data_IF_063804986214
#
_entry.id   IF_063804986214
#
_cell.length_a   1.000
_cell.length_b   1.000
_cell.length_c   1.000
_cell.angle_alpha   90.00
_cell.angle_beta   90.00
_cell.angle_gamma   90.00
#
_symmetry.space_group_name_H-M   'P 1'
#
loop_
_entity.id
_entity.type
_entity.pdbx_description
1 polymer ?
#
# COMPACT_ATOMS: atom_id res chain seq x y z
N UNK A 1 5.71 19.43 22.69
CA UNK A 1 6.65 19.18 20.75
C UNK A 1 5.50 17.82 20.30
N UNK A 2 6.01 18.43 19.04
CA UNK A 2 5.16 17.97 17.84
C UNK A 2 4.81 16.69 17.62
N UNK A 3 3.67 15.71 17.57
CA UNK A 3 3.72 14.15 17.16
C UNK A 3 5.59 13.99 15.75
N UNK A 4 4.96 14.73 15.38
CA UNK A 4 5.95 14.73 14.24
C UNK A 4 7.51 14.79 14.28
N UNK A 5 8.09 15.82 15.11
CA UNK A 5 9.13 16.11 15.93
C UNK A 5 9.66 14.42 16.62
N UNK A 6 9.09 13.99 17.39
CA UNK A 6 9.11 12.90 17.92
C UNK A 6 10.11 11.93 17.33
N UNK A 7 8.48 11.83 16.14
CA UNK A 7 8.92 10.28 15.04
C UNK A 7 10.47 10.52 14.47
N UNK A 8 10.82 11.66 14.57
CA UNK A 8 12.48 11.81 14.01
C UNK A 8 13.66 11.58 14.47
N UNK A 9 13.31 11.74 16.32
CA UNK A 9 14.12 11.74 17.05
C UNK A 9 14.12 10.32 17.88
N UNK A 10 13.22 9.57 17.83
CA UNK A 10 13.25 8.51 19.03
C UNK A 10 13.78 7.18 17.81
N UNK A 11 14.62 7.29 17.94
CA UNK A 11 15.09 5.57 16.72
C UNK A 11 16.90 5.31 17.57
N UNK A 12 16.73 4.56 18.47
CA UNK A 12 18.25 4.16 19.01
C UNK A 12 18.91 2.35 18.25
N UNK A 13 19.71 2.78 17.54
CA UNK A 13 21.03 1.53 16.85
C UNK A 13 20.65 0.09 16.92
N UNK A 14 19.91 -0.52 17.30
CA UNK A 14 19.81 -2.07 17.71
C UNK A 14 19.94 -3.07 16.33
N UNK A 15 18.99 -2.87 15.33
CA UNK A 15 18.88 -3.42 14.06
C UNK A 15 19.65 -2.97 13.06
N UNK A 16 20.68 -1.83 13.24
CA UNK A 16 21.32 -1.46 12.07
C UNK A 16 22.75 -2.50 12.49
N UNK A 17 23.00 -2.71 13.72
CA UNK A 17 24.41 -3.30 14.05
C UNK A 17 24.30 -4.55 14.07
N UNK A 18 23.23 -5.19 14.06
CA UNK A 18 23.35 -6.84 14.21
C UNK A 18 22.97 -7.19 12.74
N UNK A 19 22.11 -6.49 11.39
CA UNK A 19 22.27 -6.95 10.18
C UNK A 19 22.77 -5.88 9.40
N UNK A 20 23.09 -4.55 9.40
CA UNK A 20 23.25 -3.69 9.10
C UNK A 20 24.53 -3.70 7.87
N UNK A 21 25.60 -4.52 8.12
CA UNK A 21 26.80 -4.91 7.32
C UNK A 21 26.29 -5.96 6.27
N UNK A 22 25.50 -6.72 6.31
CA UNK A 22 24.42 -7.75 5.61
C UNK A 22 23.50 -7.60 4.91
N UNK A 23 22.65 -6.46 5.23
CA UNK A 23 21.68 -6.05 4.15
C UNK A 23 22.43 -5.59 2.87
N UNK A 24 23.26 -6.58 2.35
CA UNK A 24 23.63 -6.36 1.14
C UNK A 24 22.94 -5.20 0.18
N UNK A 25 23.49 -3.91 -0.15
CA UNK A 25 23.00 -3.26 -1.07
C UNK A 25 22.36 -3.82 -2.47
N UNK A 26 21.06 -3.27 -2.97
CA UNK A 26 20.30 -3.72 -4.03
C UNK A 26 21.39 -3.78 -5.33
N UNK A 27 22.09 -4.61 -5.88
CA UNK A 27 22.38 -4.23 -7.10
C UNK A 27 22.33 -3.77 -8.32
N UNK A 28 20.45 -3.64 -8.45
CA UNK A 28 19.65 -2.94 -9.46
C UNK A 28 19.39 -1.54 -8.69
N UNK A 29 19.46 -0.35 -9.81
CA UNK A 29 18.55 0.71 -9.41
C UNK A 29 17.58 0.65 -8.26
N UNK A 30 17.45 1.61 -7.25
CA UNK A 30 16.97 1.37 -5.91
C UNK A 30 15.30 1.94 -6.85
N UNK A 31 14.51 1.52 -5.97
CA UNK A 31 12.95 1.94 -6.82
C UNK A 31 12.76 3.60 -6.68
N UNK A 32 12.33 4.32 -7.73
CA UNK A 32 12.28 5.63 -7.77
C UNK A 32 13.41 5.55 -7.82
N UNK A 33 14.76 5.76 -8.39
CA UNK A 33 16.07 6.17 -8.92
C UNK A 33 15.46 6.19 -10.23
N UNK A 34 16.28 7.61 -11.05
CA UNK A 34 16.25 7.65 -12.11
C UNK A 34 17.42 7.27 -12.98
N UNK A 35 17.21 6.87 -13.95
CA UNK A 35 18.31 6.37 -15.06
C UNK A 35 18.72 7.99 -15.74
N UNK A 36 20.43 7.68 -15.30
CA UNK A 36 21.42 8.76 -16.02
C UNK A 36 20.95 9.20 -16.98
N UNK A 37 21.07 10.11 -16.65
CA UNK A 37 21.05 11.36 -18.38
C UNK A 37 19.55 11.81 -18.32
N UNK A 38 18.71 11.47 -17.59
CA UNK A 38 17.41 11.89 -17.58
C UNK A 38 17.11 13.62 -16.62
N UNK A 39 17.71 14.15 -15.91
CA UNK A 39 17.79 14.95 -15.03
C UNK A 39 16.66 16.28 -15.44
N UNK A 40 16.96 16.19 -16.76
CA UNK A 40 16.17 17.47 -17.48
C UNK A 40 14.27 17.29 -17.93
N UNK A 41 14.32 15.67 -17.62
CA UNK A 41 13.16 15.47 -17.68
C UNK A 41 12.47 14.75 -16.47
N UNK A 42 13.43 15.19 -15.50
CA UNK A 42 13.10 15.14 -13.87
C UNK A 42 12.19 16.01 -13.38
N UNK A 43 11.37 16.17 -12.49
CA UNK A 43 10.65 17.20 -12.01
C UNK A 43 10.98 17.53 -10.97
N UNK A 44 11.50 18.71 -10.74
CA UNK A 44 12.23 20.05 -9.77
C UNK A 44 11.70 19.25 -8.13
N UNK A 45 12.70 19.65 -7.64
CA UNK A 45 12.88 19.24 -6.33
C UNK A 45 11.88 19.42 -5.58
N UNK A 46 11.30 20.57 -5.72
CA UNK A 46 10.04 21.12 -4.78
C UNK A 46 8.91 20.29 -5.29
N UNK A 47 9.00 19.70 -6.66
CA UNK A 47 7.45 19.02 -6.52
C UNK A 47 7.59 17.68 -6.68
N UNK A 48 8.66 16.96 -6.26
CA UNK A 48 8.88 15.24 -6.21
C UNK A 48 8.35 15.04 -4.83
N UNK A 49 7.51 13.92 -5.36
CA UNK A 49 6.36 13.44 -4.13
C UNK A 49 7.11 12.67 -2.53
N UNK A 50 6.56 13.74 -1.82
CA UNK A 50 7.04 13.41 -0.62
C UNK A 50 6.54 12.18 0.45
N UNK A 51 5.80 11.67 -0.23
CA UNK A 51 4.75 10.50 0.51
C UNK A 51 3.63 9.82 -0.69
N UNK A 52 3.61 8.64 -0.57
CA UNK A 52 2.67 7.87 -1.71
C UNK A 52 1.53 7.52 -0.84
N UNK A 53 0.25 7.48 -1.17
CA UNK A 53 -0.91 6.52 -0.82
C UNK A 53 -1.42 6.12 -2.14
N UNK A 54 -1.24 4.85 -1.67
CA UNK A 54 -1.85 3.82 -2.91
C UNK A 54 -3.43 3.14 -2.48
N UNK A 55 -4.57 3.32 -3.26
CA UNK A 55 -5.70 3.25 -2.56
C UNK A 55 -6.05 2.04 -4.11
N UNK A 56 -6.14 0.60 -3.39
CA UNK A 56 -6.86 -0.42 -3.82
C UNK A 56 -8.22 -0.57 -3.79
N UNK A 57 -9.14 -0.29 -4.93
CA UNK A 57 -10.39 -0.66 -4.93
C UNK A 57 -10.98 -2.03 -4.81
N UNK A 58 -11.12 -2.76 -3.61
CA UNK A 58 -11.50 -4.14 -4.05
C UNK A 58 -12.82 -4.40 -4.73
N UNK A 59 -13.46 -5.56 -5.50
CA UNK A 59 -14.59 -5.80 -5.51
C UNK A 59 -14.82 -5.27 -6.90
N UNK A 60 -14.35 -4.72 -7.87
CA UNK A 60 -14.66 -4.13 -8.92
C UNK A 60 -15.18 -2.61 -8.92
N UNK A 61 -14.78 -1.54 -9.44
CA UNK A 61 -15.85 -0.68 -10.00
C UNK A 61 -17.04 -0.29 -10.51
N UNK A 62 -18.37 0.01 -10.17
CA UNK A 62 -19.31 -0.15 -10.82
C UNK A 62 -19.29 0.79 -11.93
N UNK A 63 -19.86 0.50 -12.99
CA UNK A 63 -19.35 0.98 -14.50
C UNK A 63 -19.34 3.11 -14.24
N UNK A 64 -20.14 3.21 -12.80
CA UNK A 64 -19.91 4.57 -12.71
C UNK A 64 -19.47 5.13 -11.64
N UNK A 65 -18.47 4.33 -11.29
CA UNK A 65 -17.35 4.86 -10.12
C UNK A 65 -15.91 4.27 -11.10
N UNK A 66 -16.01 4.64 -12.18
CA UNK A 66 -14.67 4.74 -12.92
C UNK A 66 -13.87 5.88 -13.15
N UNK A 67 -12.71 5.50 -13.20
CA UNK A 67 -12.00 7.02 -13.50
C UNK A 67 -11.68 7.41 -15.10
N UNK A 68 -11.98 5.92 -15.57
CA UNK A 68 -12.22 6.17 -17.23
C UNK A 68 -13.58 6.33 -17.48
N UNK A 69 -14.26 7.14 -18.67
CA UNK A 69 -15.45 7.06 -18.98
C UNK A 69 -15.12 7.29 -20.69
N UNK A 70 -15.99 6.86 -21.71
CA UNK A 70 -15.92 7.20 -22.53
C UNK A 70 -17.11 7.14 -23.18
N UNK A 71 -18.09 8.04 -23.37
CA UNK A 71 -20.02 7.74 -23.93
C UNK A 71 -19.64 7.48 -24.81
N UNK A 72 -19.46 7.37 -25.90
CA UNK A 72 -19.34 6.89 -27.34
C UNK A 72 -19.20 5.54 -26.97
N UNK A 73 -18.55 4.63 -26.25
CA UNK A 73 -18.29 3.11 -26.09
C UNK A 73 -19.32 2.29 -25.49
N UNK A 74 -19.73 1.24 -26.19
CA UNK A 74 -20.76 0.42 -25.35
C UNK A 74 -22.29 1.18 -25.76
N UNK A 75 -22.37 1.64 -26.28
CA UNK A 75 -24.19 2.50 -26.65
C UNK A 75 -24.59 1.36 -27.07
N UNK A 76 -26.42 1.24 -26.52
CA UNK A 76 -27.39 0.35 -27.30
C UNK A 76 -27.38 0.37 -28.73
N UNK A 77 -27.04 1.68 -29.26
CA UNK A 77 -26.67 1.38 -30.96
C UNK A 77 -25.38 1.45 -31.46
N UNK A 78 -24.34 0.72 -30.44
CA UNK A 78 -22.55 0.24 -30.79
C UNK A 78 -23.23 -0.33 -32.46
N UNK A 79 -22.08 0.45 -33.38
CA UNK A 79 -21.64 -0.75 -34.31
C UNK A 79 -21.34 -1.68 -34.40
N UNK A 80 -20.72 -2.28 -33.04
CA UNK A 80 -19.92 -3.23 -33.09
C UNK A 80 -20.82 -4.35 -32.04
N UNK A 81 -22.12 -5.47 -32.60
CA UNK A 81 -22.92 -5.68 -31.58
C UNK A 81 -22.38 -6.39 -30.59
N UNK A 82 -21.55 -6.98 -30.28
CA UNK A 82 -20.16 -7.38 -28.85
C UNK A 82 -20.12 -6.59 -27.79
N UNK A 83 -20.45 -5.11 -28.06
CA UNK A 83 -20.32 -3.91 -26.87
C UNK A 83 -20.98 -3.18 -26.80
N UNK A 84 -22.26 -3.20 -27.09
CA UNK A 84 -24.05 -2.93 -27.08
C UNK A 84 -24.26 -3.17 -25.51
N UNK A 85 -24.59 -2.15 -24.84
CA UNK A 85 -24.70 -1.95 -23.66
C UNK A 85 -23.99 -2.66 -22.67
N UNK A 86 -22.75 -2.10 -22.61
CA UNK A 86 -20.94 -2.45 -21.72
C UNK A 86 -21.17 -1.18 -20.97
N UNK A 87 -20.16 -1.51 -20.67
CA UNK A 87 -19.54 0.23 -19.50
C UNK A 87 -20.31 0.59 -18.78
N UNK A 88 -20.33 1.93 -19.12
CA UNK A 88 -21.49 2.91 -18.76
C UNK A 88 -23.21 2.27 -19.17
N UNK A 89 -23.30 1.75 -19.82
CA UNK A 89 -24.56 1.36 -20.35
C UNK A 89 -24.88 0.01 -19.85
N UNK A 90 -24.23 -0.60 -18.98
CA UNK A 90 -24.33 -2.28 -18.70
C UNK A 90 -25.85 -2.45 -17.81
N UNK A 91 -26.22 -0.96 -17.24
CA UNK A 91 -27.37 -1.19 -16.52
C UNK A 91 -28.12 -0.70 -16.44
N UNK A 92 -29.21 -0.13 -17.49
CA UNK A 92 -29.74 1.24 -18.54
C UNK A 92 -30.80 1.98 -17.32
N UNK A 93 -31.25 1.37 -16.34
CA UNK A 93 -32.37 1.56 -15.40
C UNK A 93 -31.63 1.87 -14.01
N UNK A 94 -30.37 1.47 -13.74
CA UNK A 94 -29.60 1.25 -12.75
C UNK A 94 -29.05 2.79 -12.25
N UNK A 95 -28.31 3.14 -13.68
CA UNK A 95 -27.48 4.77 -13.80
C UNK A 95 -28.52 5.78 -13.19
N UNK A 96 -29.46 5.97 -13.58
CA UNK A 96 -30.03 7.07 -13.46
C UNK A 96 -30.86 6.83 -12.02
N UNK A 97 -31.65 6.02 -11.57
CA UNK A 97 -31.75 5.60 -10.36
C UNK A 97 -30.85 5.82 -9.35
N UNK A 98 -29.33 4.94 -9.12
CA UNK A 98 -28.55 5.65 -8.62
C UNK A 98 -27.96 6.86 -8.37
N UNK A 99 -27.70 7.35 -9.64
CA UNK A 99 -27.80 9.26 -9.65
C UNK A 99 -28.66 10.08 -8.88
N UNK A 100 -29.95 9.57 -9.14
CA UNK A 100 -30.95 10.06 -8.36
C UNK A 100 -30.77 10.02 -6.69
N UNK A 101 -30.37 9.12 -6.24
CA UNK A 101 -30.38 8.18 -4.92
C UNK A 101 -28.85 9.01 -4.26
N UNK A 102 -28.10 9.18 -4.79
CA UNK A 102 -27.27 10.04 -4.93
C UNK A 102 -27.04 12.12 -4.66
N UNK A 103 -28.02 11.91 -5.39
CA UNK A 103 -28.07 13.81 -5.62
C UNK A 103 -27.59 13.87 -6.96
N UNK A 104 -26.64 12.96 -7.63
CA UNK A 104 -26.20 13.51 -8.42
C UNK A 104 -26.69 13.60 -9.71
N UNK A 105 -26.63 14.59 -10.75
CA UNK A 105 -27.11 15.03 -12.25
C UNK A 105 -25.91 14.74 -12.83
N UNK A 106 -26.39 13.79 -13.92
CA UNK A 106 -25.19 13.54 -15.28
C UNK A 106 -25.11 14.76 -15.88
N UNK A 107 -23.89 15.36 -15.24
CA UNK A 107 -23.33 16.17 -16.61
C UNK A 107 -21.73 16.15 -17.24
N UNK A 108 -21.63 16.23 -18.19
CA UNK A 108 -20.08 16.25 -19.16
C UNK A 108 -19.20 16.57 -18.35
N UNK A 109 -18.24 15.57 -17.43
CA UNK A 109 -16.81 15.74 -16.79
C UNK A 109 -15.51 15.61 -17.55
N UNK A 110 -15.87 15.69 -18.84
CA UNK A 110 -14.10 15.78 -19.22
C UNK A 110 -12.77 16.09 -18.85
N UNK A 111 -12.17 14.82 -19.05
CA UNK A 111 -11.06 14.83 -18.34
C UNK A 111 -9.67 15.11 -19.61
N UNK A 112 -9.63 14.69 -20.43
CA UNK A 112 -9.15 14.75 -21.55
C UNK A 112 -9.46 13.64 -22.92
N UNK A 113 -8.27 13.29 -24.01
CA UNK A 113 -8.57 12.20 -24.97
C UNK A 113 -7.60 11.52 -24.62
N UNK A 114 -8.21 10.23 -24.60
CA UNK A 114 -7.49 8.88 -24.73
C UNK A 114 -6.19 9.02 -26.61
N UNK A 115 -5.65 7.87 -26.36
CA UNK A 115 -4.92 7.84 -27.85
C UNK A 115 -5.24 7.38 -28.82
N UNK A 116 -6.57 7.14 -28.60
CA UNK A 116 -8.04 6.63 -30.28
C UNK A 116 -8.37 8.50 -30.05
N UNK A 117 -8.29 9.32 -29.58
CA UNK A 117 -8.60 10.48 -29.56
C UNK A 117 -10.30 10.89 -28.83
N UNK A 118 -10.64 9.71 -28.39
CA UNK A 118 -11.92 9.59 -27.54
C UNK A 118 -12.21 10.42 -26.38
N UNK A 119 -13.20 11.37 -26.55
CA UNK A 119 -13.52 12.45 -25.02
C UNK A 119 -13.33 11.46 -23.45
N UNK A 120 -12.60 11.14 -22.88
CA UNK A 120 -12.53 11.12 -21.49
C UNK A 120 -13.02 11.34 -20.73
N UNK A 121 -14.07 10.99 -19.69
CA UNK A 121 -14.75 11.65 -18.47
C UNK A 121 -14.77 10.98 -17.36
N UNK A 122 -14.54 11.40 -16.20
CA UNK A 122 -14.68 10.88 -15.08
C UNK A 122 -16.09 10.54 -14.86
N UNK A 123 -16.31 8.92 -14.21
CA UNK A 123 -17.24 8.72 -13.74
C UNK A 123 -18.53 9.19 -12.65
N UNK A 124 -20.04 8.95 -12.94
CA UNK A 124 -20.58 10.36 -12.42
C UNK A 124 -20.27 10.09 -11.11
N UNK A 125 -20.38 8.66 -10.27
CA UNK A 125 -20.38 9.03 -8.99
C UNK A 125 -18.34 9.28 -8.07
N UNK A 126 -17.73 9.09 -9.27
CA UNK A 126 -16.14 10.14 -8.82
C UNK A 126 -16.64 11.87 -9.27
N UNK A 127 -17.44 12.38 -9.25
CA UNK A 127 -17.78 13.93 -9.47
C UNK A 127 -16.66 14.36 -8.65
N UNK A 128 -16.96 13.99 -7.41
CA UNK A 128 -16.24 14.80 -6.52
C UNK A 128 -14.80 15.10 -6.53
N UNK A 129 -13.68 14.07 -7.33
CA UNK A 129 -13.01 14.28 -7.40
C UNK A 129 -12.41 15.24 -9.06
N UNK A 130 -13.29 15.20 -9.74
CA UNK A 130 -13.92 16.37 -10.85
C UNK A 130 -13.48 17.48 -10.84
N UNK A 131 -14.78 17.77 -9.60
CA UNK A 131 -14.99 18.97 -9.32
C UNK A 131 -13.50 19.80 -8.82
N UNK A 132 -12.86 18.67 -7.85
CA UNK A 132 -11.59 19.07 -7.33
C UNK A 132 -9.95 19.54 -8.42
N UNK A 133 -10.43 21.13 -9.10
CA UNK A 133 -9.15 21.53 -9.82
C UNK A 133 -7.78 21.20 -9.52
N UNK A 134 -7.91 21.25 -8.04
CA UNK A 134 -6.40 21.30 -7.80
C UNK A 134 -5.92 19.70 -7.73
N UNK A 135 -6.93 18.97 -7.57
CA UNK A 135 -6.12 17.09 -8.04
C UNK A 135 -6.70 16.86 -9.55
N UNK A 136 -7.62 17.30 -10.05
CA UNK A 136 -7.88 16.65 -11.55
C UNK A 136 -7.02 16.86 -12.43
N UNK A 137 -6.37 18.69 -12.30
CA UNK A 137 -5.29 19.27 -12.99
C UNK A 137 -3.96 18.26 -12.91
N UNK A 138 -3.26 17.92 -11.90
CA UNK A 138 -2.73 16.77 -11.89
C UNK A 138 -2.43 15.55 -11.52
N UNK A 139 -4.12 15.03 -12.24
CA UNK A 139 -4.13 13.37 -11.67
C UNK A 139 -3.70 13.14 -13.50
N UNK A 140 -3.26 11.96 -13.29
CA UNK A 140 -3.00 10.87 -14.65
C UNK A 140 -4.16 9.80 -14.30
N UNK A 141 -4.33 9.38 -15.52
CA UNK A 141 -4.84 8.01 -15.94
C UNK A 141 -4.04 7.30 -16.63
N UNK A 142 -3.86 5.99 -15.70
CA UNK A 142 -3.19 4.82 -16.52
C UNK A 142 -4.24 3.85 -17.05
N UNK A 143 -4.09 3.00 -17.88
CA UNK A 143 -5.13 1.98 -18.17
C UNK A 143 -4.30 1.26 -18.41
N UNK A 144 -4.47 0.35 -17.41
CA UNK A 144 -3.90 -1.53 -17.84
C UNK A 144 -4.76 -2.20 -18.14
N UNK A 145 -4.50 -3.49 -18.93
CA UNK A 145 -5.15 -4.53 -19.20
C UNK A 145 -4.18 -5.55 -18.83
N UNK A 146 -5.03 -6.77 -18.64
CA UNK A 146 -4.91 -8.08 -18.73
C UNK A 146 -6.03 -9.26 -19.18
N UNK A 147 -5.62 -10.56 -19.42
CA UNK A 147 -6.10 -11.81 -19.87
C UNK A 147 -6.87 -12.55 -18.69
N UNK A 148 -6.99 -12.22 -17.22
CA UNK A 148 -7.31 -12.66 -16.20
C UNK A 148 -8.69 -12.71 -15.70
N UNK A 149 -9.55 -13.98 -15.57
CA UNK A 149 -10.82 -14.07 -14.96
C UNK A 149 -10.56 -13.07 -13.99
N UNK A 150 -11.56 -12.08 -13.74
CA UNK A 150 -12.06 -11.36 -12.19
C UNK A 150 -11.48 -11.71 -11.03
N UNK A 151 -10.79 -10.95 -10.28
CA UNK A 151 -10.83 -10.98 -8.92
C UNK A 151 -9.68 -11.55 -8.31
N UNK A 152 -9.43 -13.30 -8.51
CA UNK A 152 -8.50 -13.74 -7.93
C UNK A 152 -6.87 -13.95 -8.00
N UNK A 153 -7.26 -13.98 -9.71
CA UNK A 153 -5.63 -14.07 -10.41
C UNK A 153 -5.33 -12.56 -10.85
N UNK A 154 -6.26 -11.54 -11.17
CA UNK A 154 -6.24 -9.75 -11.55
C UNK A 154 -5.68 -9.51 -10.23
N UNK A 155 -6.10 -9.39 -9.10
CA UNK A 155 -5.79 -8.67 -7.88
C UNK A 155 -4.42 -8.17 -7.79
N UNK A 156 -3.69 -9.71 -7.37
CA UNK A 156 -2.22 -10.13 -7.35
C UNK A 156 -1.40 -9.63 -8.24
N UNK A 157 -1.97 -9.72 -9.54
CA UNK A 157 -1.49 -8.72 -10.46
C UNK A 157 -1.44 -7.23 -10.69
N UNK A 158 -2.83 -7.04 -10.54
CA UNK A 158 -2.38 -5.27 -10.45
C UNK A 158 -1.81 -4.31 -9.12
N UNK A 159 -1.25 -5.47 -8.47
CA UNK A 159 -0.86 -4.70 -6.88
C UNK A 159 0.71 -5.09 -7.19
N UNK A 160 1.44 -6.25 -8.03
CA UNK A 160 2.64 -7.08 -7.78
C UNK A 160 3.13 -6.57 -9.11
N UNK A 161 2.34 -6.43 -10.47
CA UNK A 161 3.06 -6.45 -12.00
C UNK A 161 3.04 -7.80 -12.23
N UNK A 162 3.03 -8.90 -11.54
CA UNK A 162 3.00 -10.13 -11.74
C UNK A 162 2.02 -11.68 -11.29
N UNK A 163 1.84 -12.55 -12.28
CA UNK A 163 0.74 -13.21 -12.15
C UNK A 163 1.07 -13.91 -10.39
N UNK A 164 -0.31 -14.42 -10.25
CA UNK A 164 -0.23 -14.95 -8.65
C UNK A 164 1.20 -16.44 -9.02
N UNK A 165 1.24 -17.01 -7.52
CA UNK A 165 2.39 -17.83 -7.28
C UNK A 165 3.52 -17.59 -8.18
N UNK A 166 4.16 -16.26 -8.24
CA UNK A 166 5.40 -15.62 -8.62
C UNK A 166 6.18 -15.30 -7.58
N UNK A 167 6.97 -16.07 -6.94
CA UNK A 167 7.96 -15.82 -5.90
C UNK A 167 8.84 -14.35 -6.08
N UNK A 168 8.88 -14.09 -6.87
CA UNK A 168 9.08 -12.46 -7.33
C UNK A 168 8.36 -11.50 -7.26
N UNK A 169 7.24 -11.96 -6.75
CA UNK A 169 6.28 -10.63 -7.02
C UNK A 169 6.29 -9.89 -5.32
N UNK A 170 6.14 -8.39 -5.73
CA UNK A 170 6.17 -7.51 -4.33
C UNK A 170 5.43 -6.98 -4.93
N UNK A 171 4.71 -6.28 -3.51
CA UNK A 171 3.63 -5.09 -3.67
C UNK A 171 4.90 -3.82 -3.49
N UNK A 172 3.60 -2.74 -4.00
CA UNK A 172 4.47 -0.89 -4.01
C UNK A 172 5.37 -0.68 -2.86
N UNK A 173 4.71 -1.40 -1.46
CA UNK A 173 4.57 -0.81 -0.12
C UNK A 173 6.47 -1.41 -0.15
N UNK A 174 6.53 -2.39 -0.55
CA UNK A 174 7.84 -3.46 -0.64
C UNK A 174 9.19 -2.57 -0.96
N UNK A 175 8.78 -2.54 -2.20
CA UNK A 175 9.73 -1.61 -3.11
C UNK A 175 10.18 0.03 -2.63
N UNK A 176 9.40 0.40 -1.90
CA UNK A 176 9.71 1.95 -1.45
C UNK A 176 10.45 1.30 -0.15
N UNK A 177 9.88 0.74 0.84
CA UNK A 177 10.60 0.54 2.20
C UNK A 177 12.08 -0.17 1.41
N UNK A 178 12.03 -1.28 0.61
CA UNK A 178 13.96 -1.82 0.28
C UNK A 178 14.66 -0.51 -0.23
N UNK A 179 13.47 0.46 -0.93
CA UNK A 179 14.80 1.42 -1.32
C UNK A 179 15.27 2.94 -0.17
N UNK A 180 14.39 2.65 0.65
CA UNK A 180 14.70 3.51 2.45
C UNK A 180 15.93 3.05 2.88
N UNK A 181 15.95 1.50 2.68
CA UNK A 181 16.84 0.61 3.46
C UNK A 181 18.12 0.45 2.52
N UNK A 182 17.77 0.74 0.93
CA UNK A 182 19.06 0.79 0.47
C UNK A 182 20.05 1.87 0.29
N UNK A 183 19.41 3.21 1.00
CA UNK A 183 19.79 4.52 0.86
C UNK A 183 20.48 4.67 2.04
N UNK A 184 20.61 3.96 3.04
CA UNK A 184 20.78 4.15 4.55
C UNK A 184 19.91 4.99 5.26
N UNK A 185 19.06 5.18 4.57
CA UNK A 185 17.60 6.56 5.33
C UNK A 185 16.65 5.57 7.01
N UNK A 186 17.47 6.03 7.57
CA UNK A 186 16.89 6.28 9.03
C UNK A 186 17.13 4.38 9.69
N UNK A 187 18.21 3.81 9.81
CA UNK A 187 18.71 2.91 10.47
C UNK A 187 18.17 2.28 11.52
N UNK A 188 17.79 3.15 12.10
CA UNK A 188 17.12 3.85 13.57
C UNK A 188 15.88 3.70 14.20
N UNK A 189 15.33 3.71 12.42
CA UNK A 189 13.45 3.96 12.42
C UNK A 189 13.05 2.46 13.19
N UNK A 190 12.33 2.88 14.39
CA UNK A 190 11.42 1.64 15.26
C UNK A 190 10.10 1.16 14.11
N UNK A 191 9.87 2.33 13.36
CA UNK A 191 8.49 1.68 12.31
C UNK A 191 8.93 1.88 11.05
N UNK A 192 7.96 1.10 10.38
CA UNK A 192 8.36 0.78 9.18
C UNK A 192 8.23 2.29 8.26
N UNK A 193 9.19 1.54 7.34
CA UNK A 193 8.42 3.08 5.72
C UNK A 193 7.21 2.76 5.35
N UNK A 194 7.02 1.49 4.78
CA UNK A 194 5.24 1.64 4.47
C UNK A 194 4.52 0.97 5.28
N UNK A 195 3.49 1.09 5.01
CA UNK A 195 2.17 0.45 5.80
C UNK A 195 1.07 -0.45 4.30
N UNK A 196 0.64 -1.29 5.19
CA UNK A 196 -0.49 -1.79 4.37
C UNK A 196 -1.84 -2.02 4.90
N UNK A 197 -2.50 -1.51 4.92
CA UNK A 197 -3.88 -1.46 5.84
C UNK A 197 -5.23 -1.96 4.78
N UNK A 198 -5.73 -3.11 5.21
CA UNK A 198 -6.69 -3.59 4.51
C UNK A 198 -7.45 -3.73 5.67
N UNK A 199 -9.45 -3.86 5.34
CA UNK A 199 -10.36 -4.42 6.30
C UNK A 199 -10.47 -6.18 5.82
N UNK A 200 -10.61 -6.50 7.02
CA UNK A 200 -10.84 -7.86 6.94
C UNK A 200 -11.92 -8.38 6.93
N UNK A 201 -12.18 -10.29 6.18
CA UNK A 201 -13.07 -10.35 5.11
C UNK A 201 -12.60 -10.32 3.72
N UNK A 202 -11.41 -9.64 3.12
CA UNK A 202 -10.98 -9.98 1.57
C UNK A 202 -10.17 -11.08 1.70
N UNK A 203 -10.22 -11.84 0.71
CA UNK A 203 -9.84 -12.80 0.84
C UNK A 203 -7.79 -13.00 0.74
N UNK A 204 -7.68 -13.86 1.55
CA UNK A 204 -5.43 -13.99 2.09
C UNK A 204 -5.15 -13.11 0.70
N UNK A 205 -5.55 -13.94 -0.41
CA UNK A 205 -4.21 -14.03 -1.13
C UNK A 205 -4.13 -12.34 -1.92
N UNK A 206 -5.31 -11.78 -1.91
CA UNK A 206 -5.40 -10.73 -2.48
C UNK A 206 -4.51 -9.87 -1.74
N UNK A 207 -5.33 -9.74 -0.09
CA UNK A 207 -4.62 -8.72 0.93
C UNK A 207 -3.15 -8.66 0.92
N UNK A 208 -2.49 -10.34 0.76
CA UNK A 208 -1.47 -10.46 0.94
C UNK A 208 -0.01 -10.76 -0.65
N UNK A 209 -0.60 -9.93 -1.42
CA UNK A 209 -0.09 -9.83 -2.61
C UNK A 209 0.47 -8.50 -2.34
N UNK A 210 -0.47 -7.26 -1.44
CA UNK A 210 -0.08 -6.23 -1.64
C UNK A 210 1.26 -6.10 -0.30
N UNK A 211 1.14 -6.94 0.63
CA UNK A 211 2.35 -7.12 1.72
C UNK A 211 3.46 -7.97 1.11
N UNK A 212 3.57 -8.50 -0.09
CA UNK A 212 4.39 -9.45 -0.78
C UNK A 212 5.94 -9.04 -0.37
N UNK A 213 7.00 -9.54 -0.32
CA UNK A 213 8.25 -9.21 -0.25
C UNK A 213 9.02 -9.47 -1.27
N UNK A 214 8.41 -10.65 -2.05
CA UNK A 214 9.03 -11.08 -3.20
C UNK A 214 10.54 -11.86 -3.24
N UNK A 215 11.27 -11.15 -3.97
CA UNK A 215 12.78 -11.46 -3.40
C UNK A 215 13.52 -10.87 -2.76
N UNK A 216 12.57 -9.81 -2.02
CA UNK A 216 13.24 -8.69 -1.21
C UNK A 216 13.35 -9.32 0.15
N UNK A 217 14.22 -8.92 0.82
CA UNK A 217 14.43 -9.38 2.33
C UNK A 217 13.17 -8.88 3.25
N UNK A 218 13.21 -9.79 4.16
CA UNK A 218 12.23 -9.85 5.38
C UNK A 218 12.02 -8.13 5.88
N UNK A 219 12.98 -7.68 5.87
CA UNK A 219 13.12 -5.84 6.45
C UNK A 219 12.25 -5.15 5.18
N UNK A 220 12.15 -5.55 3.81
CA UNK A 220 11.72 -4.19 3.08
C UNK A 220 10.12 -5.02 2.85
N UNK A 221 9.12 -5.93 3.73
CA UNK A 221 8.05 -5.98 3.91
C UNK A 221 7.12 -4.89 4.54
N UNK A 222 6.23 -4.49 3.74
CA UNK A 222 5.21 -3.55 4.84
C UNK A 222 4.82 -3.86 5.85
N UNK A 223 4.40 -3.08 6.72
CA UNK A 223 3.43 -3.67 7.92
C UNK A 223 2.10 -3.56 7.72
N UNK A 224 1.52 -4.99 6.96
CA UNK A 224 0.29 -5.20 7.24
C UNK A 224 -0.79 -5.05 8.32
N UNK A 225 -1.73 -4.07 8.50
CA UNK A 225 -2.35 -3.96 9.86
C UNK A 225 -3.73 -3.96 9.06
N UNK A 226 -4.64 -5.01 10.03
CA UNK A 226 -6.08 -5.50 9.31
C UNK A 226 -6.76 -4.51 10.73
N UNK A 227 -8.20 -3.77 9.84
CA UNK A 227 -8.21 -2.54 10.39
C UNK A 227 -9.85 -2.73 11.38
N UNK A 228 -9.51 -3.80 11.07
CA UNK A 228 -11.07 -4.11 11.77
C UNK A 228 -11.06 -5.78 12.74
N UNK A 229 -9.14 -5.28 13.18
CA UNK A 229 -9.49 -6.18 14.57
C UNK A 229 -8.24 -5.24 15.18
N UNK A 230 -8.21 -4.01 15.46
CA UNK A 230 -7.26 -3.06 15.72
C UNK A 230 -7.41 -3.25 17.14
N UNK A 231 -8.10 -4.00 17.67
CA UNK A 231 -7.91 -3.98 19.63
C UNK A 231 -7.08 -5.84 19.43
N UNK A 232 -6.83 -6.43 18.99
CA UNK A 232 -6.01 -7.25 18.81
C UNK A 232 -4.24 -7.08 18.28
N UNK A 233 -4.62 -6.19 17.22
CA UNK A 233 -3.53 -5.73 17.30
C UNK A 233 -2.59 -4.64 18.13
N UNK A 234 -3.32 -3.43 18.46
CA UNK A 234 -3.06 -3.13 19.78
C UNK A 234 -2.48 -3.89 20.92
N UNK A 235 -3.01 -4.91 21.64
CA UNK A 235 -2.78 -5.79 22.40
C UNK A 235 -1.33 -6.63 22.09
N UNK A 236 -1.64 -7.41 20.81
CA UNK A 236 0.46 -7.57 20.70
C UNK A 236 1.11 -6.38 20.15
N UNK A 237 0.86 -5.04 19.76
CA UNK A 237 1.80 -4.02 20.22
C UNK A 237 1.90 -3.73 21.74
N UNK A 238 1.09 -4.03 22.49
CA UNK A 238 1.34 -3.94 24.61
C UNK A 238 2.25 -5.15 24.92
N UNK A 239 2.46 -5.97 24.26
CA UNK A 239 3.35 -7.38 24.29
C UNK A 239 2.82 -7.69 25.91
N UNK A 240 1.94 -7.93 26.07
CA UNK A 240 1.18 -8.01 27.85
C UNK A 240 1.69 -9.30 28.33
N UNK A 241 1.84 -10.39 27.24
CA UNK A 241 2.22 -11.86 27.55
C UNK A 241 3.62 -11.87 28.46
N UNK A 242 4.36 -10.89 27.74
CA UNK A 242 5.79 -10.95 28.53
C UNK A 242 5.62 -9.89 29.80
N UNK A 243 4.68 -9.04 29.94
CA UNK A 243 4.59 -8.50 31.24
C UNK A 243 5.80 -7.31 31.55
N UNK A 244 6.02 -7.52 32.89
CA UNK A 244 7.26 -6.82 33.28
C UNK A 244 8.40 -7.26 32.95
N UNK A 245 8.30 -8.69 32.47
CA UNK A 245 9.88 -9.26 32.19
C UNK A 245 10.45 -9.11 30.55
N UNK A 246 9.82 -7.70 30.19
CA UNK A 246 9.80 -7.81 28.28
C UNK A 246 11.33 -7.54 28.33
N UNK A 247 12.17 -6.70 29.15
CA UNK A 247 13.78 -6.69 28.66
C UNK A 247 14.69 -8.00 28.80
N UNK A 248 14.05 -9.26 29.98
CA UNK A 248 14.86 -10.35 30.91
C UNK A 248 14.42 -11.31 28.90
N UNK A 249 13.38 -10.95 28.63
CA UNK A 249 12.78 -12.01 27.01
C UNK A 249 13.34 -11.20 26.61
N UNK A 250 13.93 -10.05 26.28
CA UNK A 250 14.47 -9.04 24.73
C UNK A 250 15.79 -9.43 25.09
N UNK A 251 16.38 -9.90 26.29
CA UNK A 251 17.88 -10.03 26.31
C UNK A 251 18.00 -12.00 26.18
N UNK A 252 17.25 -12.62 26.36
CA UNK A 252 17.17 -13.65 26.34
C UNK A 252 17.22 -14.36 24.45
N UNK A 253 16.41 -14.08 24.05
CA UNK A 253 15.82 -13.87 22.37
C UNK A 253 16.96 -13.78 21.75
N UNK A 254 17.53 -12.13 22.27
CA UNK A 254 18.90 -11.44 22.15
C UNK A 254 20.00 -12.55 21.76
N UNK A 255 19.98 -13.24 23.23
CA UNK A 255 21.49 -14.50 23.33
C UNK A 255 21.15 -15.60 22.31
N UNK A 256 19.62 -15.79 21.92
CA UNK A 256 19.83 -17.02 21.29
C UNK A 256 20.24 -16.55 19.47
N UNK A 257 19.85 -15.36 19.48
CA UNK A 257 20.05 -15.12 17.83
C UNK A 257 21.74 -14.72 17.85
N UNK A 258 22.44 -14.72 18.80
CA UNK A 258 23.49 -14.06 18.95
C UNK A 258 24.05 -15.35 18.53
N UNK A 259 23.80 -16.43 19.35
CA UNK A 259 24.23 -18.07 19.44
C UNK A 259 24.40 -18.38 17.82
N UNK A 260 23.13 -18.30 17.32
CA UNK A 260 22.54 -19.00 16.33
C UNK A 260 23.76 -18.40 15.18
N UNK A 261 23.49 -16.90 15.04
CA UNK A 261 24.03 -16.22 14.01
C UNK A 261 25.89 -16.28 14.30
N UNK A 262 26.92 -16.65 15.53
CA UNK A 262 27.93 -17.10 15.57
C UNK A 262 27.74 -18.16 15.00
N UNK A 263 26.87 -19.47 14.51
CA UNK A 263 27.19 -20.81 14.29
C UNK A 263 27.38 -20.81 12.55
N UNK A 264 26.23 -19.67 11.63
CA UNK A 264 26.29 -19.54 10.68
C UNK A 264 27.54 -18.75 10.32
N UNK A 265 28.66 -18.34 10.98
CA UNK A 265 30.01 -17.80 11.21
C UNK A 265 31.10 -19.24 11.05
N UNK A 266 31.66 -19.25 9.88
CA UNK A 266 32.75 -20.49 9.74
C UNK A 266 33.43 -19.96 9.43
N UNK A 267 35.17 -20.01 10.78
CA UNK A 267 36.17 -19.59 10.77
C UNK A 267 36.96 -19.56 9.05
N UNK A 268 37.38 -18.94 8.96
CA UNK A 268 38.07 -18.28 7.62
C UNK A 268 37.21 -18.09 6.25
N UNK A 269 35.75 -18.20 6.60
CA UNK A 269 34.95 -18.49 5.29
C UNK A 269 34.26 -17.44 5.38
N UNK A 270 33.97 -17.14 6.25
CA UNK A 270 32.94 -15.43 7.08
C UNK A 270 31.49 -16.38 7.09
N UNK A 271 30.46 -15.66 7.29
CA UNK A 271 29.27 -16.06 7.76
C UNK A 271 28.47 -16.53 6.47
N UNK A 272 27.15 -18.04 6.43
CA UNK A 272 26.79 -18.04 5.26
C UNK A 272 25.40 -17.19 5.44
N UNK A 273 25.02 -17.08 4.39
CA UNK A 273 23.59 -16.73 3.71
C UNK A 273 22.47 -17.57 4.46
N UNK A 274 22.02 -16.53 5.40
CA UNK A 274 20.14 -17.05 6.14
C UNK A 274 19.50 -16.66 5.46
N UNK A 275 18.97 -16.02 4.33
CA UNK A 275 17.93 -14.70 4.49
C UNK A 275 16.97 -14.98 5.96
N UNK A 276 16.46 -16.11 5.98
CA UNK A 276 15.50 -16.64 6.85
C UNK A 276 16.00 -16.30 8.98
N UNK A 277 17.16 -16.53 8.88
CA UNK A 277 17.87 -16.01 9.76
C UNK A 277 17.93 -14.54 10.13
N UNK A 278 18.18 -14.17 8.84
CA UNK A 278 18.04 -11.88 8.70
C UNK A 278 16.96 -11.33 8.64
N UNK A 279 15.88 -12.48 8.52
CA UNK A 279 14.51 -11.75 8.48
C UNK A 279 13.91 -11.85 10.11
N UNK A 280 14.63 -13.07 10.71
CA UNK A 280 14.09 -13.11 11.95
C UNK A 280 14.56 -12.54 12.90
N UNK A 281 15.71 -11.90 12.79
CA UNK A 281 16.73 -10.79 13.50
C UNK A 281 15.56 -9.43 13.46
N UNK A 282 15.18 -9.13 12.24
CA UNK A 282 14.59 -8.23 11.72
C UNK A 282 13.65 -7.71 12.08
N UNK A 283 12.65 -8.96 12.14
CA UNK A 283 11.13 -8.85 12.94
C UNK A 283 11.00 -9.01 14.42
N UNK A 284 12.53 -9.60 15.15
CA UNK A 284 12.43 -9.44 16.49
C UNK A 284 12.98 -8.08 16.71
N UNK A 285 14.06 -7.56 16.17
CA UNK A 285 14.70 -6.14 16.43
C UNK A 285 13.22 -4.92 16.34
N UNK A 286 12.67 -4.90 15.41
CA UNK A 286 11.31 -4.73 15.14
C UNK A 286 10.09 -4.73 15.91
N UNK A 287 9.72 -5.93 16.70
CA UNK A 287 9.13 -6.23 17.97
C UNK A 287 9.34 -5.96 19.33
N UNK A 288 10.98 -5.44 19.36
CA UNK A 288 11.65 -4.86 20.64
C UNK A 288 10.95 -3.08 20.71
N UNK A 289 10.65 -2.77 19.27
CA UNK A 289 9.98 -1.25 19.75
C UNK A 289 9.05 -1.24 19.46
N UNK A 290 7.70 -1.97 19.76
CA UNK A 290 6.56 -1.89 19.63
C UNK A 290 5.75 -0.82 20.08
N UNK A 291 6.50 -0.33 21.16
CA UNK A 291 5.72 0.96 21.76
C UNK A 291 5.73 2.38 20.87
N UNK A 292 7.47 2.60 20.18
CA UNK A 292 7.65 3.55 19.09
C UNK A 292 6.76 3.16 18.27
N UNK A 293 5.87 1.98 17.72
CA UNK A 293 4.79 1.66 16.68
C UNK A 293 3.45 1.89 17.43
N UNK A 294 3.71 2.01 18.71
CA UNK A 294 1.82 2.19 19.26
C UNK A 294 1.68 3.59 19.23
N UNK A 295 3.23 4.28 19.49
CA UNK A 295 3.13 6.15 19.40
C UNK A 295 2.66 6.39 17.97
N UNK A 296 2.41 5.64 16.76
CA UNK A 296 2.17 6.43 15.59
C UNK A 296 0.90 5.99 14.93
N UNK A 297 0.59 4.49 15.73
CA UNK A 297 -1.01 3.84 15.43
C UNK A 297 -1.51 3.56 16.80
N UNK A 298 -2.15 5.10 16.88
CA UNK A 298 -2.87 5.26 18.54
C UNK A 298 -4.44 4.56 18.10
N UNK A 299 -4.90 4.32 19.20
CA UNK A 299 -6.26 3.39 18.65
C UNK A 299 -7.53 4.24 18.72
N UNK A 300 -7.07 5.43 18.43
CA UNK A 300 -8.30 6.52 17.75
C UNK A 300 -8.56 6.39 16.61
N UNK A 301 -6.99 6.10 16.14
CA UNK A 301 -6.99 5.67 14.36
C UNK A 301 -7.91 4.67 13.87
N UNK A 302 -8.22 3.98 14.79
CA UNK A 302 -9.15 1.89 14.20
C UNK A 302 -9.98 2.38 14.84
N UNK A 303 -10.58 4.01 15.23
CA UNK A 303 -12.42 4.25 15.39
C UNK A 303 -13.06 3.66 14.67
N UNK A 304 -14.46 3.42 14.87
CA UNK A 304 -15.34 3.05 13.81
C UNK A 304 -16.11 4.10 13.55
N UNK A 305 -16.38 4.52 12.49
CA UNK A 305 -17.38 6.12 12.12
C UNK A 305 -18.36 5.88 11.48
N UNK A 306 -19.76 6.12 11.72
CA UNK A 306 -20.74 5.98 10.69
C UNK A 306 -20.59 7.32 9.94
N UNK A 307 -20.43 6.09 8.53
CA UNK A 307 -20.46 7.03 6.95
C UNK A 307 -21.47 7.24 6.21
N UNK A 308 -22.13 8.20 5.72
CA UNK A 308 -23.32 8.43 5.31
C UNK A 308 -22.86 8.47 3.38
N UNK A 309 -22.99 7.76 2.55
CA UNK A 309 -23.35 8.02 1.09
C UNK A 309 -24.70 7.46 0.45
N UNK A 310 -24.80 8.37 -0.20
CA UNK A 310 -26.04 8.40 -1.35
C UNK A 310 -27.60 8.27 -0.57
N UNK A 311 -27.57 8.90 0.54
CA UNK A 311 -28.70 9.00 1.73
C UNK A 311 -28.72 7.37 2.35
N UNK A 312 -27.32 6.38 2.30
CA UNK A 312 -27.41 5.45 2.69
C UNK A 312 -26.22 5.88 4.34
N UNK A 313 -26.68 5.21 5.60
CA UNK A 313 -25.37 4.94 5.98
C UNK A 313 -25.08 3.31 6.32
N UNK A 314 -23.90 3.78 6.28
CA UNK A 314 -23.51 2.41 6.86
C UNK A 314 -22.22 2.73 7.88
N UNK A 315 -21.86 1.55 8.52
CA UNK A 315 -20.77 1.38 9.33
C UNK A 315 -19.22 1.67 8.23
N UNK A 316 -18.68 2.73 8.64
CA UNK A 316 -17.52 2.27 7.94
C UNK A 316 -16.20 1.77 8.82
N UNK A 317 -15.74 0.88 8.66
CA UNK A 317 -14.57 0.16 9.16
C UNK A 317 -13.29 0.99 8.84
N UNK A 318 -12.27 0.87 9.43
CA UNK A 318 -12.06 2.37 9.98
C UNK A 318 -11.34 3.35 8.49
N UNK A 319 -12.09 4.49 9.14
CA UNK A 319 -11.55 5.62 8.56
C UNK A 319 -10.10 6.28 8.70
N UNK A 320 -9.05 5.61 7.75
CA UNK A 320 -7.73 6.13 7.39
C UNK A 320 -8.24 7.28 7.03
N UNK A 321 -9.02 8.44 7.18
CA UNK A 321 -9.73 9.66 6.45
C UNK A 321 -8.70 10.74 6.41
N UNK A 322 -8.89 11.37 5.27
CA UNK A 322 -7.74 12.85 5.80
C UNK A 322 -7.37 13.42 6.68
N UNK A 323 -8.35 13.21 7.70
CA UNK A 323 -7.99 14.24 9.18
C UNK A 323 -6.65 13.27 10.16
N UNK A 324 -6.06 11.92 9.37
CA UNK A 324 -4.91 11.43 10.15
C UNK A 324 -3.51 12.10 9.11
N UNK A 325 -4.13 12.88 8.26
CA UNK A 325 -2.31 13.80 7.78
C UNK A 325 -2.01 14.81 8.04
#
# INVERSE_FOLDING_TARGET
MKRRTFLTVAGGAGAAVMVGPWMGRSRAATFGAFPDGTDTVQLPVTQRAKKVLEVFLYGGLSPWETLYLVRDYGRPDDPETQYRNTMYYALPNGTASAMTSCGITDLDRTFGADANSASVEIGPFAHRLHARGDVSNRMRLVVQRHNLEPHEAAVPMALTGRPVGQPNAAGLGTHIQRARLDRGETPGRASPHSYVFATGGVSSDNVSAAAASGSHIGAARPLMIKTDNASKFTNLLARSSVGANRAQHDALVGAYLEQYQARLTWPGAGRVRSSRTDDFAIAYETSKRSDAIRNVLADDLFMTRNGTSCGTTRRSLPLMGLTAA
#
